data_IF_479085156162
#
_entry.id   IF_479085156162
#
_cell.length_a   1.000
_cell.length_b   1.000
_cell.length_c   1.000
_cell.angle_alpha   90.00
_cell.angle_beta   90.00
_cell.angle_gamma   90.00
#
_symmetry.space_group_name_H-M   'P 1'
#
loop_
_entity.id
_entity.type
_entity.pdbx_description
1 polymer ?
#
# COMPACT_ATOMS: atom_id res chain seq x y z
N UNK A 1 1.52 6.84 -28.62
CA UNK A 1 0.33 7.24 -29.11
C UNK A 1 0.00 7.41 -31.17
N UNK A 2 -0.70 7.19 -31.56
CA UNK A 2 -0.90 7.59 -32.91
C UNK A 2 -1.44 9.01 -33.06
N UNK A 3 -1.32 9.71 -34.39
CA UNK A 3 -1.46 11.32 -34.64
C UNK A 3 -3.50 11.30 -34.29
N UNK A 4 -3.64 10.65 -33.67
CA UNK A 4 -5.28 10.59 -33.24
C UNK A 4 -5.23 10.71 -31.83
N UNK A 5 -4.46 10.32 -30.92
CA UNK A 5 -4.64 10.24 -29.61
C UNK A 5 -4.90 8.52 -29.30
N UNK A 6 -4.61 7.97 -29.94
CA UNK A 6 -4.53 6.19 -29.41
C UNK A 6 -3.85 6.14 -28.93
N UNK A 7 -3.70 5.57 -27.90
CA UNK A 7 -2.64 4.81 -27.25
C UNK A 7 -1.99 3.33 -28.02
N UNK A 8 -1.64 2.85 -29.01
CA UNK A 8 -0.76 1.83 -29.72
C UNK A 8 -0.31 1.32 -28.38
N UNK A 9 -1.01 -0.09 -27.78
CA UNK A 9 -0.75 -1.28 -27.18
C UNK A 9 0.13 -1.81 -28.11
N UNK A 10 1.55 -1.22 -27.77
CA UNK A 10 2.64 -2.26 -28.35
C UNK A 10 2.52 -3.51 -27.88
N UNK A 11 3.07 -4.98 -28.69
CA UNK A 11 3.00 -5.86 -27.68
C UNK A 11 3.69 -6.09 -26.53
N UNK A 12 2.97 -6.29 -25.47
CA UNK A 12 3.91 -6.28 -24.34
C UNK A 12 4.71 -7.31 -24.31
N UNK A 13 5.97 -6.60 -23.89
CA UNK A 13 7.45 -7.50 -23.34
C UNK A 13 6.91 -9.14 -22.56
N UNK A 14 7.20 -10.18 -23.15
CA UNK A 14 7.25 -11.26 -22.70
C UNK A 14 8.03 -10.87 -21.32
N UNK A 15 7.22 -10.91 -19.95
CA UNK A 15 7.73 -11.18 -18.73
C UNK A 15 7.28 -10.99 -17.67
N UNK A 16 6.86 -12.21 -16.81
CA UNK A 16 6.51 -12.25 -15.83
C UNK A 16 5.21 -11.90 -14.08
N UNK A 17 4.24 -11.96 -15.44
CA UNK A 17 3.06 -12.87 -14.37
C UNK A 17 2.52 -13.92 -15.30
N UNK A 18 2.00 -15.07 -14.23
CA UNK A 18 1.37 -16.31 -14.99
C UNK A 18 0.07 -16.03 -14.70
N UNK A 19 -1.12 -15.54 -15.22
CA UNK A 19 -2.25 -15.86 -15.56
C UNK A 19 -2.97 -16.20 -14.43
N UNK A 20 -1.53 -17.63 -14.07
CA UNK A 20 -2.39 -19.05 -13.84
C UNK A 20 -2.28 -18.81 -11.32
N UNK A 21 -1.71 -17.78 -11.18
CA UNK A 21 -1.78 -17.66 -10.14
C UNK A 21 -2.64 -16.89 -9.27
N UNK A 22 -4.16 -16.42 -10.03
CA UNK A 22 -4.93 -15.53 -9.64
C UNK A 22 -6.21 -16.46 -9.89
N UNK A 23 -6.08 -17.74 -9.36
CA UNK A 23 -7.34 -18.70 -9.07
C UNK A 23 -8.55 -18.39 -8.14
N UNK A 24 -9.59 -18.07 -8.58
CA UNK A 24 -10.84 -17.88 -7.96
C UNK A 24 -10.90 -18.79 -6.40
N UNK A 25 -10.10 -18.79 -5.59
CA UNK A 25 -10.87 -18.96 -4.34
C UNK A 25 -10.75 -18.83 -3.18
N UNK A 26 -11.29 -18.07 -2.21
CA UNK A 26 -11.59 -17.78 -0.57
C UNK A 26 -10.42 -16.56 0.09
N UNK A 27 -11.20 -15.54 0.09
CA UNK A 27 -10.42 -14.53 0.55
C UNK A 27 -9.55 -13.61 -0.14
N UNK A 28 -9.84 -13.07 -0.25
CA UNK A 28 -8.45 -11.29 -0.68
C UNK A 28 -7.55 -11.18 0.54
N UNK A 29 -6.82 -12.18 0.57
CA UNK A 29 -6.05 -11.88 1.92
C UNK A 29 -4.59 -12.11 1.68
N UNK A 30 -3.56 -11.09 1.99
CA UNK A 30 -2.24 -10.74 1.95
C UNK A 30 -1.96 -11.68 3.26
N UNK A 31 -1.61 -13.19 2.77
CA UNK A 31 -1.21 -14.12 4.00
C UNK A 31 0.46 -14.39 3.53
N UNK A 32 0.74 -14.34 5.24
CA UNK A 32 2.44 -14.55 5.56
C UNK A 32 2.33 -15.84 6.21
N UNK A 33 4.01 -16.21 6.42
CA UNK A 33 4.12 -17.85 6.10
C UNK A 33 3.99 -17.92 7.90
N UNK A 34 5.02 -18.65 8.23
CA UNK A 34 5.54 -18.92 9.40
C UNK A 34 5.68 -17.64 10.25
N UNK A 35 4.39 -16.98 11.28
CA UNK A 35 5.03 -16.15 12.04
C UNK A 35 5.10 -15.91 13.73
N UNK A 36 6.46 -15.35 13.93
CA UNK A 36 6.54 -15.37 15.10
C UNK A 36 6.46 -13.90 15.97
N UNK A 37 5.37 -14.15 17.53
CA UNK A 37 6.01 -13.12 18.10
C UNK A 37 6.96 -12.17 19.01
N UNK A 38 7.88 -11.27 18.90
CA UNK A 38 8.89 -10.50 19.25
C UNK A 38 8.65 -9.61 20.32
N UNK A 39 9.73 -8.86 20.70
CA UNK A 39 9.81 -7.81 20.94
C UNK A 39 10.85 -6.77 20.38
N UNK A 40 10.69 -5.59 19.90
CA UNK A 40 11.25 -4.46 19.18
C UNK A 40 12.33 -4.11 20.58
N UNK A 41 13.60 -3.95 19.84
CA UNK A 41 14.82 -3.24 20.24
C UNK A 41 14.88 -2.23 19.30
N UNK A 42 15.60 -2.43 18.69
CA UNK A 42 16.14 -1.04 17.64
C UNK A 42 16.39 -1.10 16.08
N UNK A 43 16.42 -0.13 15.68
CA UNK A 43 15.87 -0.05 14.37
C UNK A 43 17.45 0.59 13.65
N UNK A 44 18.64 -0.22 13.57
CA UNK A 44 20.26 0.94 13.06
C UNK A 44 20.08 1.88 11.98
N UNK A 45 19.11 0.74 10.71
CA UNK A 45 18.97 1.80 9.90
C UNK A 45 17.69 1.39 9.10
N UNK A 46 17.34 2.05 8.21
CA UNK A 46 15.56 2.08 7.43
C UNK A 46 15.63 0.17 7.13
N UNK A 47 16.23 -0.63 6.91
CA UNK A 47 16.48 -1.94 6.30
C UNK A 47 16.24 -2.83 7.50
N UNK A 48 17.01 -2.40 8.53
CA UNK A 48 17.12 -3.40 9.63
C UNK A 48 16.71 -3.29 10.97
N UNK A 49 16.53 -4.31 11.56
CA UNK A 49 16.12 -4.08 13.09
C UNK A 49 16.27 -5.19 14.04
N UNK A 50 16.73 -5.00 15.03
CA UNK A 50 16.53 -6.08 16.31
C UNK A 50 15.63 -6.07 16.99
N UNK A 51 15.07 -7.55 17.09
CA UNK A 51 13.90 -7.92 18.10
C UNK A 51 14.30 -9.16 19.21
N UNK A 52 13.90 -9.53 20.31
CA UNK A 52 13.91 -10.62 21.25
C UNK A 52 12.59 -11.28 20.78
N UNK A 53 12.71 -12.35 21.02
CA UNK A 53 12.10 -13.72 20.37
C UNK A 53 11.45 -14.01 21.66
N UNK A 54 10.38 -14.59 22.18
CA UNK A 54 10.00 -15.05 23.25
C UNK A 54 11.05 -15.99 24.28
N UNK A 55 11.88 -17.11 23.68
CA UNK A 55 13.25 -17.57 24.10
C UNK A 55 13.67 -16.86 24.33
N UNK A 56 13.95 -15.30 24.35
CA UNK A 56 15.06 -14.36 24.98
C UNK A 56 16.66 -14.45 23.55
N UNK A 57 16.16 -14.98 22.69
CA UNK A 57 17.40 -15.16 21.63
C UNK A 57 16.49 -13.67 20.50
N UNK A 58 17.83 -12.68 20.60
CA UNK A 58 18.14 -11.67 19.76
C UNK A 58 18.40 -11.78 18.42
N UNK A 59 17.36 -11.28 17.76
CA UNK A 59 17.07 -11.72 15.99
C UNK A 59 17.70 -10.49 15.29
N UNK A 60 18.22 -10.59 14.61
CA UNK A 60 18.29 -9.84 12.65
C UNK A 60 16.69 -10.06 12.09
N UNK A 61 16.31 -9.05 11.66
CA UNK A 61 14.97 -8.85 10.76
C UNK A 61 15.06 -7.29 9.71
N UNK A 62 14.63 -8.11 8.81
CA UNK A 62 14.90 -7.06 7.73
C UNK A 62 13.21 -6.28 7.75
N UNK A 63 13.02 -4.64 7.64
CA UNK A 63 12.22 -3.96 8.17
C UNK A 63 11.71 -3.55 6.39
N UNK A 64 10.61 -4.19 6.11
CA UNK A 64 10.28 -4.17 4.69
C UNK A 64 9.03 -2.88 4.57
N UNK A 65 9.81 -2.00 5.26
CA UNK A 65 8.81 -0.42 5.12
C UNK A 65 9.92 0.54 5.07
N UNK A 66 9.97 1.47 4.33
CA UNK A 66 11.59 2.29 4.58
C UNK A 66 11.36 3.76 4.93
N UNK A 67 9.52 3.87 4.99
CA UNK A 67 9.13 4.67 5.98
C UNK A 67 10.27 5.25 7.61
N UNK A 68 9.93 5.84 7.88
CA UNK A 68 10.24 6.57 9.52
C UNK A 68 9.64 5.13 10.74
N UNK A 69 8.51 5.43 10.32
CA UNK A 69 7.89 4.63 11.68
C UNK A 69 8.43 4.53 13.12
N UNK A 70 8.91 5.81 13.59
CA UNK A 70 9.57 5.67 14.76
C UNK A 70 8.47 5.99 16.13
N UNK A 71 7.01 6.33 15.38
CA UNK A 71 5.86 6.13 16.29
C UNK A 71 5.41 4.97 16.64
N UNK A 72 5.72 3.78 15.80
CA UNK A 72 5.14 2.55 16.12
C UNK A 72 6.32 1.64 16.38
N UNK A 73 7.90 2.15 16.48
CA UNK A 73 8.69 0.88 16.74
C UNK A 73 9.55 1.58 17.56
N UNK A 74 8.60 1.61 19.00
CA UNK A 74 9.33 2.05 20.35
C UNK A 74 10.02 1.46 20.92
N UNK A 75 11.09 1.10 21.75
CA UNK A 75 11.46 -0.11 22.37
C UNK A 75 10.95 -0.62 23.03
N UNK A 76 10.49 -1.92 23.30
CA UNK A 76 9.67 -2.81 23.67
C UNK A 76 8.18 -2.93 22.73
N UNK A 77 8.19 -2.37 22.01
CA UNK A 77 6.83 -2.59 21.07
C UNK A 77 6.76 -4.24 20.69
N UNK A 78 5.43 -4.93 20.74
CA UNK A 78 5.35 -6.33 20.39
C UNK A 78 5.32 -5.95 18.67
N UNK A 79 6.12 -7.08 18.30
CA UNK A 79 5.95 -6.89 16.67
C UNK A 79 5.89 -8.19 16.39
N UNK A 80 5.58 -8.34 15.39
CA UNK A 80 5.53 -9.87 14.13
C UNK A 80 6.17 -9.91 13.19
N UNK A 81 7.15 -11.53 13.24
CA UNK A 81 7.97 -11.31 12.62
C UNK A 81 7.64 -12.85 11.52
N UNK A 82 7.82 -12.37 10.42
CA UNK A 82 7.68 -13.66 9.37
C UNK A 82 8.90 -14.27 9.09
N UNK A 83 8.89 -15.36 8.93
CA UNK A 83 10.11 -16.45 8.48
C UNK A 83 10.73 -16.29 7.51
N UNK A 84 11.76 -16.32 6.74
CA UNK A 84 12.14 -16.24 5.51
C UNK A 84 11.73 -17.61 4.78
N UNK A 85 11.43 -18.22 3.91
CA UNK A 85 11.03 -19.15 3.30
C UNK A 85 12.41 -19.25 2.64
N UNK A 86 13.57 -18.60 2.24
CA UNK A 86 14.96 -18.63 2.19
C UNK A 86 15.65 -18.94 3.12
N UNK A 87 16.67 -20.17 3.58
CA UNK A 87 17.24 -19.89 4.34
C UNK A 87 18.73 -19.64 4.34
N UNK A 88 18.72 -19.27 2.92
CA UNK A 88 20.16 -18.17 2.81
C UNK A 88 20.13 -17.04 2.53
N UNK A 89 19.18 -16.69 2.90
CA UNK A 89 19.03 -14.95 2.93
C UNK A 89 19.56 -14.42 4.67
N UNK A 90 20.41 -13.26 4.47
CA UNK A 90 20.67 -12.69 5.22
C UNK A 90 20.34 -12.04 6.37
N UNK A 91 19.38 -12.30 6.45
CA UNK A 91 17.82 -12.04 7.51
C UNK A 91 17.17 -13.21 7.59
N UNK A 92 16.79 -13.66 8.75
CA UNK A 92 16.05 -15.28 8.68
C UNK A 92 14.83 -14.48 9.19
N UNK A 93 14.01 -13.20 9.02
CA UNK A 93 12.89 -12.59 9.60
C UNK A 93 12.71 -11.54 9.17
N UNK A 94 11.60 -10.93 8.42
CA UNK A 94 10.85 -10.15 7.70
C UNK A 94 10.25 -9.41 8.98
N UNK A 95 10.26 -8.01 9.11
CA UNK A 95 9.60 -7.45 10.40
C UNK A 95 7.86 -7.00 9.45
N UNK A 96 6.87 -7.53 9.86
CA UNK A 96 5.76 -7.08 9.00
C UNK A 96 4.49 -6.41 9.78
N UNK A 97 4.20 -6.54 11.40
CA UNK A 97 3.49 -5.67 11.96
C UNK A 97 3.66 -5.50 13.21
N UNK A 98 3.24 -4.71 13.98
CA UNK A 98 3.28 -4.07 15.21
C UNK A 98 1.84 -3.30 16.10
N UNK A 99 2.55 -3.67 17.29
CA UNK A 99 0.93 -3.29 18.17
C UNK A 99 1.11 -2.29 18.71
N UNK A 100 0.25 -1.29 18.34
CA UNK A 100 0.43 0.44 19.26
C UNK A 100 -1.42 0.54 19.35
N UNK A 101 -1.14 0.74 20.96
CA UNK A 101 -2.22 1.55 21.48
C UNK A 101 -3.42 0.44 21.15
N UNK A 102 -3.09 -0.87 21.74
CA UNK A 102 -4.65 -1.85 21.54
C UNK A 102 -4.49 -1.83 20.10
N UNK A 103 -4.22 -1.81 19.06
CA UNK A 103 -4.26 -1.87 17.29
C UNK A 103 -2.87 -2.61 16.92
N UNK A 104 -2.97 -4.14 15.64
CA UNK A 104 -2.46 -4.00 15.38
C UNK A 104 -2.09 -3.40 13.44
N UNK A 105 -0.83 -3.28 13.13
CA UNK A 105 -0.77 -2.42 12.10
C UNK A 105 0.37 -3.36 11.27
N UNK A 106 -0.31 -3.53 10.40
CA UNK A 106 0.83 -3.64 9.42
C UNK A 106 1.92 -2.98 8.48
N UNK A 107 2.88 -3.60 8.69
CA UNK A 107 4.16 -2.37 8.61
C UNK A 107 4.71 -2.93 6.70
N UNK A 108 4.34 -3.97 6.37
CA UNK A 108 4.70 -4.32 5.17
C UNK A 108 4.77 -3.63 3.61
N UNK A 109 5.24 -2.85 3.45
CA UNK A 109 4.76 -1.71 2.09
C UNK A 109 4.64 -2.04 0.95
N UNK A 110 4.82 -3.32 1.04
CA UNK A 110 4.42 -4.62 -0.24
C UNK A 110 3.02 -4.36 -0.32
N UNK A 111 2.52 -4.88 0.81
CA UNK A 111 1.33 -5.94 1.19
C UNK A 111 0.17 -4.56 0.81
N UNK A 112 -0.06 -3.60 0.40
CA UNK A 112 -1.11 -2.76 -0.26
C UNK A 112 -1.87 -2.60 -1.17
N UNK A 113 -0.61 -2.68 -2.46
CA UNK A 113 -0.70 -3.07 -3.94
C UNK A 113 -0.77 -4.95 -3.78
N UNK A 114 -0.86 -5.61 -3.29
CA UNK A 114 -1.03 -7.02 -3.20
C UNK A 114 -2.46 -7.02 -2.42
N UNK A 115 -2.77 -6.25 -1.70
CA UNK A 115 -4.38 -6.57 -1.19
C UNK A 115 -5.57 -6.07 -2.00
N UNK A 116 -4.97 -4.59 -2.62
CA UNK A 116 -5.48 -4.08 -3.81
C UNK A 116 -5.53 -5.02 -4.97
N UNK A 117 -4.78 -5.46 -5.48
CA UNK A 117 -4.71 -6.59 -6.61
C UNK A 117 -5.79 -7.47 -6.67
N UNK A 118 -6.24 -8.05 -5.25
CA UNK A 118 -6.85 -9.25 -4.72
C UNK A 118 -8.20 -8.57 -4.85
N UNK A 119 -8.19 -7.48 -4.22
CA UNK A 119 -9.51 -6.84 -4.04
C UNK A 119 -9.93 -5.62 -5.35
N UNK A 120 -9.40 -5.61 -6.37
CA UNK A 120 -9.88 -4.41 -7.59
C UNK A 120 -11.26 -4.79 -8.15
N UNK A 121 -11.10 -6.13 -8.34
CA UNK A 121 -12.77 -6.64 -9.12
C UNK A 121 -13.53 -6.10 -8.14
N UNK A 122 -13.35 -5.66 -6.51
CA UNK A 122 -14.43 -5.54 -6.14
C UNK A 122 -14.68 -4.19 -5.99
N UNK A 123 -13.52 -3.27 -5.64
CA UNK A 123 -13.57 -2.03 -6.04
C UNK A 123 -14.05 -1.57 -7.70
N UNK A 124 -13.56 -2.32 -8.36
CA UNK A 124 -14.33 -1.79 -9.91
C UNK A 124 -14.80 -3.41 -10.70
N UNK A 125 -16.26 -3.64 -10.38
CA UNK A 125 -16.28 -4.50 -10.40
C UNK A 125 -16.79 -4.80 -12.30
N UNK A 126 -16.82 -3.50 -12.78
CA UNK A 126 -16.85 -3.55 -14.60
C UNK A 126 -15.17 -3.45 -15.40
N UNK A 127 -14.02 -3.77 -14.59
CA UNK A 127 -12.98 -4.45 -14.99
C UNK A 127 -13.03 -5.59 -15.36
N UNK A 128 -12.49 -6.22 -16.79
CA UNK A 128 -12.39 -7.15 -17.68
C UNK A 128 -10.72 -7.51 -16.76
N UNK A 129 -10.12 -6.29 -16.95
CA UNK A 129 -8.75 -6.87 -16.57
C UNK A 129 -7.71 -5.89 -15.54
N UNK A 130 -6.69 -6.49 -14.80
CA UNK A 130 -6.59 -5.77 -13.95
C UNK A 130 -4.64 -5.88 -13.99
N UNK A 131 -3.99 -4.97 -14.57
CA UNK A 131 -2.92 -4.97 -15.45
C UNK A 131 -1.77 -4.03 -14.28
N UNK A 132 -1.05 -4.70 -13.38
CA UNK A 132 -0.21 -4.26 -12.20
C UNK A 132 0.64 -3.25 -12.62
N UNK A 133 1.51 -2.46 -12.70
CA UNK A 133 2.62 -1.92 -13.22
C UNK A 133 3.11 -0.99 -14.11
N UNK A 134 1.45 -0.08 -14.58
CA UNK A 134 0.91 0.32 -15.58
C UNK A 134 1.84 1.68 -16.47
N UNK A 135 2.12 1.70 -17.27
CA UNK A 135 3.23 2.93 -17.84
C UNK A 135 2.16 3.75 -18.21
N UNK A 136 1.89 4.97 -17.55
CA UNK A 136 0.82 6.23 -18.04
C UNK A 136 1.53 7.24 -18.15
N UNK A 137 1.75 8.08 -19.23
CA UNK A 137 2.46 9.81 -19.61
C UNK A 137 3.67 8.93 -18.93
N UNK A 138 4.68 10.09 -18.18
CA UNK A 138 6.24 9.48 -17.72
C UNK A 138 6.02 8.68 -16.02
N UNK A 139 4.89 8.10 -15.97
CA UNK A 139 5.11 7.73 -14.25
C UNK A 139 4.48 6.33 -14.44
N UNK A 140 4.90 5.43 -13.77
CA UNK A 140 4.41 4.05 -13.73
C UNK A 140 3.32 4.13 -12.28
N UNK A 141 2.24 3.68 -12.96
CA UNK A 141 1.25 3.56 -11.72
C UNK A 141 0.94 2.35 -11.21
N UNK A 142 0.36 2.11 -10.47
CA UNK A 142 0.20 0.54 -9.58
C UNK A 142 -0.52 0.17 -9.91
N UNK A 143 -1.85 0.33 -10.62
CA UNK A 143 -2.78 -0.56 -11.49
C UNK A 143 -3.13 0.07 -12.58
N UNK A 144 -3.58 -0.58 -13.73
CA UNK A 144 -4.94 -0.13 -14.64
C UNK A 144 -6.24 -1.23 -15.00
N UNK A 145 -6.70 -0.71 -14.34
CA UNK A 145 -8.49 -1.23 -14.50
C UNK A 145 -9.15 -1.00 -15.42
N UNK A 146 -8.96 -2.29 -16.95
CA UNK A 146 -9.52 -2.18 -18.07
C UNK A 146 -11.04 -2.76 -18.43
N UNK A 147 -11.97 -2.15 -18.86
CA UNK A 147 -13.06 -2.75 -19.00
C UNK A 147 -14.08 -1.81 -20.16
N UNK A 148 -15.48 -1.95 -20.46
CA UNK A 148 -15.96 -1.29 -21.03
C UNK A 148 -15.82 -0.75 -21.16
N UNK A 149 -15.70 0.34 -19.92
CA UNK A 149 -16.19 1.74 -19.64
C UNK A 149 -14.84 2.73 -19.88
N UNK A 150 -14.19 1.57 -20.31
CA UNK A 150 -12.35 2.20 -20.74
C UNK A 150 -11.40 1.88 -19.49
N UNK A 151 -10.42 2.87 -19.67
CA UNK A 151 -9.44 2.84 -18.45
C UNK A 151 -9.95 3.45 -17.07
N UNK A 152 -9.68 2.81 -16.44
CA UNK A 152 -9.55 3.15 -14.55
C UNK A 152 -7.97 3.18 -14.19
N UNK A 153 -7.19 4.41 -13.64
CA UNK A 153 -5.90 4.63 -13.36
C UNK A 153 -6.14 4.26 -11.55
N UNK A 154 -5.36 3.35 -10.71
CA UNK A 154 -5.05 3.71 -9.37
C UNK A 154 -3.75 3.20 -9.06
N UNK A 155 -3.51 4.58 -8.50
CA UNK A 155 -2.28 4.00 -7.26
C UNK A 155 -2.79 4.56 -6.13
N UNK A 156 -2.25 3.26 -5.60
CA UNK A 156 -2.29 2.89 -4.32
C UNK A 156 -0.97 3.13 -3.44
N UNK A 157 -1.44 3.62 -2.39
CA UNK A 157 -0.33 4.23 -1.06
C UNK A 157 -0.97 3.48 0.12
N UNK A 158 -0.29 2.42 1.13
CA UNK A 158 -0.20 2.51 2.38
C UNK A 158 -0.33 3.59 3.13
N UNK A 159 -0.74 3.18 4.11
CA UNK A 159 -1.18 4.17 5.35
C UNK A 159 -0.93 3.84 6.97
N UNK A 160 -0.07 3.80 7.39
CA UNK A 160 0.53 3.24 8.62
C UNK A 160 0.39 4.39 9.75
N UNK A 161 0.97 5.33 9.46
CA UNK A 161 0.47 6.58 10.28
C UNK A 161 -0.67 6.72 11.19
N UNK A 162 -0.93 6.94 12.29
CA UNK A 162 -2.10 6.89 12.96
C UNK A 162 -1.65 7.47 14.21
N UNK A 163 -3.01 8.83 14.53
CA UNK A 163 -2.87 9.38 16.19
C UNK A 163 -4.45 9.84 16.44
N UNK A 164 -4.72 9.10 17.67
CA UNK A 164 -6.00 9.58 18.00
C UNK A 164 -6.85 8.80 17.15
N UNK A 165 -7.01 8.16 16.72
CA UNK A 165 -8.18 7.30 15.45
C UNK A 165 -8.05 8.06 14.12
N UNK A 166 -6.75 8.94 13.81
CA UNK A 166 -7.39 9.38 12.47
C UNK A 166 -5.50 9.11 11.94
N UNK A 167 -6.09 8.46 10.70
CA UNK A 167 -5.02 7.87 9.58
C UNK A 167 -5.03 9.14 8.62
N UNK A 168 -3.46 9.65 8.36
CA UNK A 168 -2.69 10.10 7.99
C UNK A 168 -1.73 10.15 6.73
N UNK A 169 -1.74 10.75 5.99
CA UNK A 169 -0.27 10.50 4.59
C UNK A 169 -0.03 11.58 3.83
N UNK A 170 1.73 11.82 4.31
CA UNK A 170 2.66 11.00 4.24
C UNK A 170 3.23 10.68 5.65
N UNK A 171 4.02 9.81 5.91
CA UNK A 171 4.44 9.48 7.06
C UNK A 171 6.25 10.35 7.11
N UNK A 172 6.48 10.73 5.52
CA UNK A 172 7.51 11.58 5.06
C UNK A 172 7.30 12.26 3.91
N UNK A 173 7.98 13.33 3.52
CA UNK A 173 7.72 14.26 2.74
C UNK A 173 7.81 13.17 0.95
N UNK A 174 7.06 13.50 -0.31
CA UNK A 174 7.28 12.13 -1.08
C UNK A 174 7.08 13.18 -2.43
N UNK A 175 8.11 13.71 -2.96
CA UNK A 175 7.36 14.15 -4.52
C UNK A 175 7.20 13.26 -5.53
N UNK A 176 7.40 11.56 -5.41
CA UNK A 176 6.75 11.02 -6.15
C UNK A 176 5.23 10.52 -6.21
N UNK A 177 5.06 11.29 -4.93
CA UNK A 177 2.98 10.90 -4.32
C UNK A 177 2.71 12.44 -5.21
N UNK A 178 3.38 13.14 -4.80
CA UNK A 178 2.97 14.48 -6.11
C UNK A 178 2.82 14.52 -7.41
N UNK A 179 3.94 13.71 -8.15
CA UNK A 179 4.10 13.33 -9.70
C UNK A 179 3.22 12.82 -9.60
N UNK A 180 2.86 11.48 -9.12
CA UNK A 180 1.60 10.67 -9.06
C UNK A 180 0.02 11.38 -9.50
N UNK A 181 -0.03 12.01 -8.70
CA UNK A 181 -1.67 12.70 -8.62
C UNK A 181 -1.32 13.79 -10.00
N UNK A 182 -0.80 14.27 -9.83
CA UNK A 182 -0.76 14.90 -11.55
C UNK A 182 -1.17 13.72 -12.64
N UNK A 183 -0.65 12.76 -12.76
CA UNK A 183 -0.63 12.04 -13.81
C UNK A 183 -1.57 11.89 -13.05
N UNK A 184 -2.64 11.31 -12.10
CA UNK A 184 -3.83 10.91 -12.29
C UNK A 184 -4.73 12.38 -12.72
N UNK A 185 -4.26 13.29 -12.23
CA UNK A 185 -5.30 14.72 -13.06
C UNK A 185 -5.01 14.28 -14.43
N UNK A 186 -4.47 14.11 -15.03
CA UNK A 186 -3.89 13.74 -16.46
C UNK A 186 -4.55 13.13 -17.03
N UNK A 187 -4.59 11.82 -16.39
CA UNK A 187 -5.43 10.61 -17.02
C UNK A 187 -7.36 11.25 -16.75
N UNK A 188 -7.56 11.95 -15.97
CA UNK A 188 -8.94 12.49 -16.07
C UNK A 188 -9.32 13.17 -16.96
N UNK A 189 -8.25 14.43 -17.20
CA UNK A 189 -8.27 15.28 -18.27
C UNK A 189 -8.45 14.59 -19.91
N UNK A 190 -7.80 13.59 -20.37
CA UNK A 190 -8.14 12.38 -20.87
C UNK A 190 -8.69 11.47 -21.27
N UNK A 191 -10.00 11.84 -20.14
CA UNK A 191 -11.44 10.70 -20.46
C UNK A 191 -11.40 9.72 -19.61
N UNK A 192 -10.50 9.04 -18.97
CA UNK A 192 -9.81 7.94 -18.12
C UNK A 192 -10.59 8.12 -17.15
N UNK A 193 -11.04 7.06 -16.09
CA UNK A 193 -11.36 7.23 -14.51
C UNK A 193 -9.88 7.07 -13.93
N UNK A 194 -9.73 7.71 -12.66
CA UNK A 194 -8.59 7.36 -12.32
C UNK A 194 -8.92 7.73 -10.70
N UNK A 195 -8.17 6.83 -9.65
CA UNK A 195 -8.62 6.75 -8.45
C UNK A 195 -6.97 6.87 -7.47
N UNK A 196 -6.69 7.78 -6.29
CA UNK A 196 -5.98 7.99 -5.14
C UNK A 196 -6.53 6.89 -4.46
N UNK A 197 -5.62 5.65 -4.15
CA UNK A 197 -6.09 5.00 -3.30
C UNK A 197 -5.68 4.62 -2.13
N UNK A 198 -5.98 4.79 -1.15
CA UNK A 198 -5.36 5.06 0.21
C UNK A 198 -5.27 3.54 0.81
N UNK A 199 -4.48 2.50 1.48
CA UNK A 199 -4.81 1.53 2.01
C UNK A 199 -4.15 1.90 3.75
N UNK A 200 -5.56 1.95 4.76
CA UNK A 200 -4.80 1.48 5.56
C UNK A 200 -4.79 0.67 6.57
N UNK A 201 -3.33 0.64 6.83
CA UNK A 201 -3.00 -0.86 7.35
C UNK A 201 -3.55 -1.18 8.43
N UNK A 202 -4.68 -1.29 9.51
CA UNK A 202 -4.96 -0.95 10.55
C UNK A 202 -6.72 -1.08 10.89
N UNK A 203 -7.61 -1.61 11.42
CA UNK A 203 -8.63 -1.41 11.80
C UNK A 203 -8.86 -0.28 12.64
N UNK A 204 -10.14 0.46 12.88
CA UNK A 204 -10.62 1.11 13.76
C UNK A 204 -10.29 2.47 13.81
N UNK A 205 -10.16 3.31 12.68
CA UNK A 205 -9.83 4.17 12.39
C UNK A 205 -10.97 5.31 12.19
N UNK A 206 -11.39 6.35 12.32
CA UNK A 206 -12.26 7.44 12.75
C UNK A 206 -12.87 7.98 10.95
N UNK A 207 -11.32 8.41 10.68
CA UNK A 207 -11.02 9.17 9.40
C UNK A 207 -9.48 9.17 8.48
N UNK A 208 -9.87 9.48 7.52
CA UNK A 208 -7.94 9.59 6.87
C UNK A 208 -7.97 11.05 6.13
N UNK A 209 -6.77 11.49 6.45
CA UNK A 209 -6.69 13.20 5.56
C UNK A 209 -5.10 13.02 5.51
N UNK A 210 -4.81 14.18 4.17
CA UNK A 210 -3.51 14.02 4.14
C UNK A 210 -2.94 15.06 5.16
N UNK A 211 -1.52 14.64 5.39
CA UNK A 211 -0.56 15.59 6.33
C UNK A 211 -0.06 16.09 6.10
N UNK A 212 -0.04 17.60 6.16
CA UNK A 212 0.01 18.86 5.76
C UNK A 212 0.90 19.38 6.40
N UNK A 213 1.10 18.71 7.83
CA UNK A 213 2.29 19.39 8.44
C UNK A 213 3.65 18.31 7.88
N UNK A 214 3.47 17.25 7.53
CA UNK A 214 4.63 16.49 6.89
C UNK A 214 5.01 17.00 5.70
N UNK A 215 4.25 17.26 4.06
CA UNK A 215 4.09 17.76 3.33
C UNK A 215 3.20 18.55 2.74
N UNK A 216 2.67 19.48 2.84
CA UNK A 216 1.96 20.49 2.42
C UNK A 216 1.77 20.27 0.71
N UNK A 217 2.23 19.91 0.36
CA UNK A 217 2.69 20.73 -1.51
C UNK A 217 1.66 18.58 -1.78
N UNK A 218 1.72 17.94 -1.00
CA UNK A 218 0.93 16.63 -1.18
C UNK A 218 -0.23 17.06 -1.10
N UNK A 219 -1.03 17.61 0.33
CA UNK A 219 -2.19 17.49 0.60
C UNK A 219 -2.69 18.60 -0.53
N UNK A 220 -2.27 19.89 -0.83
CA UNK A 220 -2.27 20.22 -1.73
C UNK A 220 -2.96 20.26 -3.43
N UNK A 221 -1.67 18.79 -3.69
CA UNK A 221 -2.03 18.04 -4.89
C UNK A 221 -3.34 17.07 -4.47
N UNK A 222 -3.62 16.47 -3.65
CA UNK A 222 -4.66 15.32 -3.63
C UNK A 222 -6.21 16.41 -3.44
N UNK A 223 -6.01 17.58 -2.73
CA UNK A 223 -7.06 18.52 -3.40
C UNK A 223 -7.71 18.73 -4.47
N UNK A 224 -6.21 19.22 -5.74
CA UNK A 224 -6.25 19.44 -6.87
C UNK A 224 -6.95 18.53 -7.40
N UNK A 225 -6.33 17.16 -6.98
CA UNK A 225 -6.73 16.09 -7.94
C UNK A 225 -8.22 15.75 -7.45
N UNK A 226 -8.84 15.81 -6.49
CA UNK A 226 -10.68 15.58 -6.39
C UNK A 226 -11.31 16.41 -7.14
N UNK A 227 -10.72 17.59 -6.86
CA UNK A 227 -11.36 18.75 -7.41
C UNK A 227 -11.04 18.66 -9.10
N UNK A 228 -10.50 18.30 -9.63
CA UNK A 228 -10.44 17.44 -11.13
C UNK A 228 -10.94 16.64 -11.51
N UNK A 229 -11.36 15.75 -10.56
CA UNK A 229 -12.11 14.47 -10.88
C UNK A 229 -11.57 13.10 -10.40
N UNK A 230 -10.48 13.06 -9.83
CA UNK A 230 -9.42 11.85 -9.40
C UNK A 230 -10.10 11.37 -7.97
N UNK A 231 -10.75 10.18 -7.91
CA UNK A 231 -11.67 9.77 -7.04
C UNK A 231 -10.33 9.48 -6.05
N UNK A 232 -10.51 9.98 -4.64
CA UNK A 232 -10.12 9.95 -2.71
C UNK A 232 -10.41 8.90 -2.44
N UNK A 233 -10.35 7.49 -2.24
CA UNK A 233 -10.52 6.85 -1.43
C UNK A 233 -9.75 6.23 -0.53
N UNK A 234 -10.52 5.55 1.05
CA UNK A 234 -9.65 5.32 1.87
C UNK A 234 -10.37 4.14 2.40
N UNK A 235 -9.71 2.55 2.56
CA UNK A 235 -10.19 1.44 3.12
C UNK A 235 -8.89 1.17 4.26
N UNK A 236 -9.66 0.66 5.54
CA UNK A 236 -9.00 -0.02 6.66
C UNK A 236 -9.02 -1.29 6.46
N UNK A 237 -8.02 -1.95 6.76
CA UNK A 237 -7.39 -3.48 6.82
C UNK A 237 -8.02 -4.03 7.83
N UNK A 238 -8.41 -4.76 8.00
CA UNK A 238 -8.39 -6.45 8.86
C UNK A 238 -7.13 -6.85 9.07
N UNK A 239 -6.54 -6.95 10.14
CA UNK A 239 -5.03 -6.95 10.16
C UNK A 239 -5.27 -8.44 11.38
N UNK A 240 -4.34 -9.46 11.04
CA UNK A 240 -4.15 -10.38 12.13
C UNK A 240 -2.22 -10.56 12.13
N UNK A 241 -1.89 -11.60 12.91
CA UNK A 241 -0.19 -11.63 12.99
C UNK A 241 -0.05 -11.52 11.62
N UNK A 242 -0.96 -12.69 10.73
CA UNK A 242 -0.39 -13.47 9.83
C UNK A 242 -1.11 -12.88 8.44
N UNK A 243 -2.14 -11.97 8.96
CA UNK A 243 -2.51 -11.38 7.18
C UNK A 243 -2.91 -10.00 7.55
N UNK A 244 -3.22 -10.02 5.87
CA UNK A 244 -4.43 -8.33 6.12
C UNK A 244 -5.03 -8.32 4.49
N UNK A 245 -6.31 -7.93 4.99
CA UNK A 245 -7.65 -7.96 3.98
C UNK A 245 -7.73 -6.23 4.02
N UNK A 246 -8.58 -6.16 2.65
CA UNK A 246 -9.37 -4.42 2.96
C UNK A 246 -10.48 -4.68 3.13
N UNK A 247 -11.15 -3.89 4.11
CA UNK A 247 -12.05 -4.11 5.07
C UNK A 247 -13.50 -3.17 4.82
N UNK A 248 -12.92 -1.84 4.83
CA UNK A 248 -14.26 -1.10 5.22
C UNK A 248 -13.80 0.50 4.81
N UNK A 249 -14.52 1.00 3.83
CA UNK A 249 -14.47 2.44 3.85
C UNK A 249 -13.71 3.07 5.09
N UNK A 250 -12.92 4.74 4.62
CA UNK A 250 -12.94 5.12 5.44
C UNK A 250 -13.34 6.75 5.24
N UNK A 251 -13.89 7.64 5.95
CA UNK A 251 -14.02 8.49 5.73
C UNK A 251 -13.18 9.39 5.48
N UNK A 252 -12.97 9.91 4.35
CA UNK A 252 -12.15 11.02 3.75
C UNK A 252 -12.27 12.54 4.49
N UNK A 253 -11.21 13.13 4.74
CA UNK A 253 -11.62 14.54 4.85
C UNK A 253 -10.21 15.26 4.36
N UNK A 254 -10.70 16.26 2.88
CA UNK A 254 -9.81 17.20 2.15
C UNK A 254 -9.51 18.41 2.67
#
# INVERSE_FOLDING_TARGET
MDRNGRILLSKPPRLWYDAGLYQKGAGCEVQYGQVVRARFLVRPNRFIAHAALESGETVVCHVKNTGRCRELLTPEAVVYLERAANPHRKTAYDLIAVEKGGRLINMDAQAPNRAFAEWARTFDPAAETVKPEFVFGQSRLDFCLAGREGLHLVEVKGVTLEDGGHARFPDAPTERGVRHLHELMRAVELGHRATAFFVVQMEDVTDFAPNDETHPAFGAALRQAAAAGVQVAAYSCRVTPDSMTIHRPVPVIL
#
